data_IF_004057674334
#
_entry.id   IF_004057674334
#
_cell.length_a   1.000
_cell.length_b   1.000
_cell.length_c   1.000
_cell.angle_alpha   90.00
_cell.angle_beta   90.00
_cell.angle_gamma   90.00
#
_symmetry.space_group_name_H-M   'P 1'
#
loop_
_entity.id
_entity.type
_entity.pdbx_description
1 polymer ?
#
# COMPACT_ATOMS: atom_id res chain seq x y z
N UNK A 1 17.25 -6.87 -15.76
CA UNK A 1 17.84 -5.94 -14.74
C UNK A 1 17.36 -6.23 -13.53
N UNK A 2 18.13 -6.53 -12.25
CA UNK A 2 17.85 -6.88 -10.88
C UNK A 2 17.48 -5.43 -10.69
N UNK A 3 15.60 -5.27 -10.10
CA UNK A 3 15.66 -4.36 -9.06
C UNK A 3 16.29 -3.97 -7.48
N UNK A 4 16.82 -2.71 -7.78
CA UNK A 4 17.95 -2.32 -6.65
C UNK A 4 17.06 -2.68 -5.13
N UNK A 5 17.30 -2.63 -4.20
CA UNK A 5 16.42 -3.23 -2.85
C UNK A 5 15.90 -1.74 -2.80
N UNK A 6 14.65 -1.99 -2.05
CA UNK A 6 14.08 -0.67 -1.63
C UNK A 6 14.96 -0.19 -0.53
N UNK A 7 15.33 0.93 -0.37
CA UNK A 7 15.75 1.80 0.59
C UNK A 7 15.09 1.83 2.16
N UNK A 8 15.50 1.75 2.96
CA UNK A 8 14.78 2.16 4.32
C UNK A 8 13.97 2.97 4.57
N UNK A 9 12.62 2.95 5.05
CA UNK A 9 11.82 4.24 5.03
C UNK A 9 12.83 5.18 5.84
N UNK A 10 12.79 6.47 5.68
CA UNK A 10 13.09 7.74 6.51
C UNK A 10 11.75 8.10 7.30
N UNK A 11 12.13 7.56 8.38
CA UNK A 11 10.87 8.06 9.25
C UNK A 11 10.55 9.58 9.30
N UNK A 12 12.42 10.55 9.52
CA UNK A 12 12.66 11.73 10.01
C UNK A 12 11.89 12.55 9.05
N UNK A 13 12.42 12.45 7.66
CA UNK A 13 12.08 12.90 6.71
C UNK A 13 10.80 13.03 6.13
N UNK A 14 10.09 11.90 6.79
CA UNK A 14 8.68 11.76 6.49
C UNK A 14 7.53 12.72 7.26
N UNK A 15 8.69 12.97 8.75
CA UNK A 15 7.51 13.62 10.05
C UNK A 15 8.33 15.53 9.39
N UNK A 16 9.45 15.58 9.01
CA UNK A 16 9.64 16.46 8.95
C UNK A 16 8.71 17.50 7.33
N UNK A 17 8.74 16.64 6.39
CA UNK A 17 7.40 17.10 5.19
C UNK A 17 6.05 17.23 5.72
N UNK A 18 5.84 16.70 6.94
CA UNK A 18 4.29 16.50 7.33
C UNK A 18 3.90 17.32 8.06
N UNK A 19 4.96 17.52 9.25
CA UNK A 19 5.09 18.21 10.44
C UNK A 19 4.99 19.96 9.90
N UNK A 20 3.83 20.62 10.33
CA UNK A 20 3.68 22.09 10.60
C UNK A 20 2.98 22.32 11.64
N UNK A 21 3.53 23.02 12.46
CA UNK A 21 3.26 23.18 14.23
C UNK A 21 1.66 23.68 14.05
N UNK A 22 0.65 22.72 14.11
CA UNK A 22 -0.91 23.11 14.25
C UNK A 22 -1.40 22.71 15.90
N UNK A 23 -1.52 23.26 16.74
CA UNK A 23 -1.73 22.37 18.00
C UNK A 23 -2.70 21.92 18.64
N UNK A 24 -4.05 21.66 17.34
CA UNK A 24 -5.23 21.42 18.11
C UNK A 24 -5.77 20.39 18.45
N UNK A 25 -5.09 18.89 18.27
CA UNK A 25 -5.75 17.46 18.62
C UNK A 25 -4.27 16.29 18.23
N UNK A 26 -4.11 15.93 19.06
CA UNK A 26 -3.72 14.73 19.26
C UNK A 26 -4.46 13.75 19.77
N UNK A 27 -4.23 12.20 19.72
CA UNK A 27 -5.28 11.24 20.27
C UNK A 27 -3.81 10.50 20.64
N UNK A 28 -3.71 10.29 22.01
CA UNK A 28 -3.08 9.41 22.39
C UNK A 28 -3.82 7.92 22.54
N UNK A 29 -2.38 6.87 22.01
CA UNK A 29 -2.68 5.47 22.57
C UNK A 29 -1.49 4.68 23.54
N UNK A 30 -2.49 3.88 24.48
CA UNK A 30 -1.29 3.39 25.17
C UNK A 30 -0.90 2.23 25.02
N UNK A 31 0.81 2.10 25.02
CA UNK A 31 0.64 0.18 24.60
C UNK A 31 0.78 -0.43 25.55
N UNK A 32 -0.30 -1.62 25.80
CA UNK A 32 -0.68 -2.42 26.79
C UNK A 32 0.50 -4.11 26.63
N UNK A 33 1.37 -3.74 27.63
CA UNK A 33 2.76 -4.63 27.39
C UNK A 33 2.13 -6.28 27.81
N UNK A 34 1.04 -6.57 28.27
CA UNK A 34 0.46 -8.13 27.97
C UNK A 34 -0.62 -7.83 26.70
N UNK A 35 -1.28 -7.39 26.06
CA UNK A 35 -1.70 -8.23 24.90
C UNK A 35 -1.16 -7.55 23.55
N UNK A 36 0.35 -6.61 23.94
CA UNK A 36 1.18 -6.13 22.93
C UNK A 36 0.26 -5.83 21.81
N UNK A 37 -0.30 -4.52 22.49
CA UNK A 37 -1.33 -4.02 21.43
C UNK A 37 -1.32 -2.34 22.14
N UNK A 38 -1.49 -1.94 21.15
CA UNK A 38 -2.01 -0.26 21.63
C UNK A 38 -3.91 0.19 21.43
N UNK A 39 -4.47 0.51 22.93
CA UNK A 39 -5.52 0.62 23.14
C UNK A 39 -5.74 2.46 22.47
N UNK A 40 -6.30 2.88 21.91
CA UNK A 40 -6.99 4.24 21.11
C UNK A 40 -8.35 4.48 21.86
N UNK A 41 -8.20 5.53 22.70
CA UNK A 41 -9.83 5.63 22.88
C UNK A 41 -9.75 7.26 21.89
N UNK A 42 -10.95 7.63 21.76
CA UNK A 42 -11.80 8.81 21.58
C UNK A 42 -11.89 9.30 22.75
N UNK A 43 -11.90 10.63 23.03
CA UNK A 43 -12.49 10.97 24.54
C UNK A 43 -13.47 12.33 23.49
N UNK A 44 -14.45 12.22 23.94
CA UNK A 44 -15.56 13.13 24.13
C UNK A 44 -16.33 12.78 25.33
N UNK A 45 -16.48 13.54 26.69
CA UNK A 45 -16.94 13.56 27.64
C UNK A 45 -16.65 12.80 28.62
N UNK A 46 -15.58 12.74 29.75
CA UNK A 46 -15.81 11.77 30.52
C UNK A 46 -16.87 11.66 31.70
N UNK A 47 -18.10 12.09 31.30
CA UNK A 47 -19.10 12.45 32.35
C UNK A 47 -20.24 11.45 32.61
N UNK A 48 -20.13 11.12 31.91
CA UNK A 48 -21.06 9.62 31.96
C UNK A 48 -21.25 8.05 31.52
N UNK A 49 -19.85 7.27 31.44
CA UNK A 49 -19.49 6.43 31.48
C UNK A 49 -19.29 5.62 32.86
N UNK A 50 -19.61 5.60 33.75
CA UNK A 50 -19.70 5.15 34.73
C UNK A 50 -20.34 3.86 35.29
N UNK A 51 -19.99 2.52 35.37
CA UNK A 51 -20.23 1.05 35.08
C UNK A 51 -20.11 0.17 35.33
N UNK A 52 -19.52 0.02 33.85
CA UNK A 52 -19.36 -1.48 33.20
C UNK A 52 -17.80 -1.82 32.70
N UNK A 53 -17.26 -0.71 33.76
CA UNK A 53 -15.47 -1.34 33.77
C UNK A 53 -14.62 -1.17 34.62
N UNK A 54 -15.46 -1.06 35.60
CA UNK A 54 -14.18 -1.03 36.50
C UNK A 54 -13.78 -2.04 37.31
N UNK A 55 -13.63 -3.20 36.56
CA UNK A 55 -12.35 -4.29 36.67
C UNK A 55 -11.52 -4.04 35.45
N UNK A 56 -11.21 -2.92 34.85
CA UNK A 56 -9.94 -2.49 33.70
C UNK A 56 -9.21 -1.72 34.88
N UNK A 57 -7.64 -2.06 34.80
CA UNK A 57 -6.56 -1.03 35.57
C UNK A 57 -6.79 0.09 35.65
N UNK A 58 -6.86 1.03 36.75
CA UNK A 58 -7.14 2.68 36.61
C UNK A 58 -5.11 2.79 36.25
N UNK A 59 -5.39 3.81 34.95
CA UNK A 59 -3.76 4.63 34.84
C UNK A 59 -4.03 5.79 35.87
N UNK A 60 -3.25 6.38 36.92
CA UNK A 60 -2.77 7.16 37.67
C UNK A 60 -2.37 8.30 36.49
N UNK A 61 -2.79 9.95 36.04
CA UNK A 61 -2.28 10.44 35.87
C UNK A 61 -1.45 11.87 36.62
N UNK A 62 -0.24 11.93 36.67
CA UNK A 62 0.02 12.45 37.59
C UNK A 62 -0.22 13.90 37.24
N UNK A 63 -0.44 14.45 38.37
CA UNK A 63 -0.70 16.35 38.13
C UNK A 63 -0.17 17.32 38.22
N UNK A 64 1.32 16.50 38.69
CA UNK A 64 2.33 18.04 38.88
C UNK A 64 3.21 18.25 37.96
N UNK A 65 3.10 18.22 36.54
CA UNK A 65 3.41 18.91 35.42
C UNK A 65 2.74 19.71 34.69
N UNK A 66 2.81 20.92 35.27
CA UNK A 66 2.11 22.18 34.22
C UNK A 66 3.44 22.68 33.55
N UNK A 67 2.65 22.35 32.23
CA UNK A 67 2.70 22.80 31.18
C UNK A 67 1.90 22.92 30.06
N UNK A 68 1.76 24.05 29.70
CA UNK A 68 0.74 24.19 28.65
C UNK A 68 0.22 23.95 27.03
N UNK A 69 -0.25 22.67 27.22
CA UNK A 69 -0.37 21.93 25.50
C UNK A 69 0.53 21.25 25.14
N UNK A 70 1.04 19.97 25.46
CA UNK A 70 1.30 18.69 24.62
C UNK A 70 2.28 18.32 25.34
N UNK A 71 2.21 16.45 25.50
CA UNK A 71 3.25 15.90 26.14
C UNK A 71 4.19 15.26 25.14
N UNK A 72 5.24 15.32 25.06
CA UNK A 72 6.66 14.50 24.66
C UNK A 72 6.98 13.15 25.12
N UNK A 73 6.72 12.19 24.37
CA UNK A 73 7.72 10.56 24.70
C UNK A 73 9.10 11.16 24.09
N UNK A 74 9.83 11.52 24.94
CA UNK A 74 11.21 11.69 24.49
C UNK A 74 11.86 10.74 25.54
N UNK A 75 12.14 9.78 24.39
CA UNK A 75 12.64 8.55 24.72
C UNK A 75 13.43 7.50 23.40
N UNK A 76 14.28 7.26 22.88
CA UNK A 76 14.55 6.80 21.62
C UNK A 76 13.29 6.24 20.85
N UNK A 77 13.03 7.15 19.88
CA UNK A 77 12.49 7.16 18.38
C UNK A 77 10.95 6.52 18.94
N UNK A 78 9.66 7.08 18.26
CA UNK A 78 8.80 7.11 18.46
C UNK A 78 8.13 5.61 18.17
N UNK A 79 7.24 4.35 18.91
CA UNK A 79 6.54 3.54 18.48
C UNK A 79 5.81 3.31 17.26
N UNK A 80 4.80 4.49 17.68
CA UNK A 80 3.89 4.82 16.57
C UNK A 80 3.35 6.14 16.84
N UNK A 81 3.27 7.16 15.81
CA UNK A 81 2.50 8.50 15.67
C UNK A 81 1.04 8.50 14.74
N UNK A 82 0.47 8.98 14.92
CA UNK A 82 -1.06 9.36 14.45
C UNK A 82 -1.36 11.03 14.50
N UNK A 83 -1.03 11.32 13.56
CA UNK A 83 -1.43 12.86 13.42
C UNK A 83 -2.89 13.59 13.38
N UNK A 84 -3.33 14.69 13.13
CA UNK A 84 -4.40 15.29 13.86
C UNK A 84 -5.04 14.79 12.09
N UNK A 85 -6.49 14.85 13.21
CA UNK A 85 -7.32 14.35 11.54
C UNK A 85 -7.73 13.37 11.39
N UNK A 86 -6.66 12.10 11.66
CA UNK A 86 -7.00 10.47 11.85
C UNK A 86 -7.94 10.26 12.14
N UNK A 87 -8.85 9.60 11.09
CA UNK A 87 -10.20 8.88 11.38
C UNK A 87 -9.85 7.14 11.74
N UNK A 88 -10.33 6.39 12.33
CA UNK A 88 -9.94 5.47 12.33
C UNK A 88 -10.85 4.55 13.17
N UNK A 89 -11.17 3.10 11.86
CA UNK A 89 -12.61 2.67 12.63
C UNK A 89 -12.46 1.27 13.63
N UNK A 90 -13.43 0.80 14.57
CA UNK A 90 -13.69 0.01 15.09
C UNK A 90 -12.31 -1.30 14.24
N UNK A 91 -11.30 -2.01 15.85
CA UNK A 91 -10.81 -3.50 15.26
C UNK A 91 -9.61 -2.83 14.29
N UNK A 92 -9.55 -1.96 14.33
CA UNK A 92 -7.87 -1.64 13.49
C UNK A 92 -6.54 -1.80 14.45
N UNK A 93 -5.93 -2.47 14.29
CA UNK A 93 -4.93 -3.29 15.23
C UNK A 93 -3.20 -2.78 14.70
N UNK A 94 -2.51 -2.39 15.45
CA UNK A 94 -1.08 -1.62 14.98
C UNK A 94 -0.52 -2.52 15.77
N UNK A 95 0.66 -3.69 15.44
CA UNK A 95 2.15 -3.96 15.59
C UNK A 95 2.43 -3.35 16.19
N UNK A 96 3.51 -3.34 17.42
CA UNK A 96 4.33 -2.52 17.95
C UNK A 96 5.86 -3.27 17.70
N UNK A 97 6.36 -4.56 17.61
CA UNK A 97 7.61 -5.02 17.87
C UNK A 97 8.57 -4.76 16.45
N UNK A 98 9.40 -3.45 16.78
CA UNK A 98 10.04 -3.22 15.57
C UNK A 98 10.18 -1.67 15.91
N UNK A 99 11.10 -0.91 14.66
CA UNK A 99 10.71 0.78 14.57
C UNK A 99 9.44 1.81 14.38
N UNK A 100 8.34 0.95 14.82
CA UNK A 100 7.46 1.79 14.82
C UNK A 100 6.34 2.15 13.87
N UNK A 101 5.54 2.90 13.47
CA UNK A 101 4.87 3.25 12.73
C UNK A 101 4.19 4.81 12.23
N UNK A 102 4.05 5.16 11.38
CA UNK A 102 3.76 6.60 11.14
C UNK A 102 2.33 6.48 9.81
N UNK A 103 1.15 7.26 10.92
CA UNK A 103 -0.12 8.06 10.24
C UNK A 103 0.22 9.61 10.08
N UNK A 104 -0.08 9.48 8.67
CA UNK A 104 -0.35 11.22 8.56
C UNK A 104 -1.30 11.51 8.39
N UNK A 105 -1.69 12.85 8.93
CA UNK A 105 -2.91 13.89 9.15
C UNK A 105 -3.68 13.30 7.66
N UNK A 106 -5.75 13.51 7.99
CA UNK A 106 -6.19 13.55 7.20
C UNK A 106 -6.36 11.89 6.92
N UNK A 107 -6.01 10.55 7.19
CA UNK A 107 -6.08 9.35 7.29
C UNK A 107 -6.95 8.63 7.34
N UNK A 108 -8.13 8.19 6.40
CA UNK A 108 -9.39 7.07 6.91
C UNK A 108 -8.88 6.14 7.13
N UNK A 109 -8.96 5.08 7.99
CA UNK A 109 -8.69 4.03 8.23
C UNK A 109 -9.56 2.97 8.69
N UNK A 110 -10.74 2.38 7.96
CA UNK A 110 -11.50 1.46 8.39
C UNK A 110 -12.08 0.43 9.39
N UNK A 111 -12.75 -0.45 9.02
CA UNK A 111 -12.60 -1.34 10.42
C UNK A 111 -11.99 -2.96 10.01
N UNK A 112 -11.10 -3.52 11.05
CA UNK A 112 -10.57 -4.49 10.92
C UNK A 112 -9.75 -4.90 10.40
N UNK A 113 -8.55 -3.42 10.13
CA UNK A 113 -7.57 -3.17 9.37
C UNK A 113 -6.22 -4.04 10.53
N UNK A 114 -5.19 -4.25 9.61
CA UNK A 114 -4.15 -5.08 10.73
C UNK A 114 -2.95 -3.92 10.01
N UNK A 115 -2.06 -3.51 10.57
CA UNK A 115 -1.06 -2.36 10.52
C UNK A 115 0.49 -3.16 11.37
N UNK A 116 1.19 -3.94 10.68
CA UNK A 116 2.45 -3.77 11.05
C UNK A 116 3.51 -2.91 11.42
N UNK A 117 4.41 -3.57 12.12
CA UNK A 117 5.67 -2.24 11.74
C UNK A 117 6.38 -2.21 10.68
N UNK A 118 6.89 -0.71 10.89
CA UNK A 118 7.64 0.09 9.67
C UNK A 118 6.58 0.64 8.53
N UNK A 119 5.27 0.90 9.08
CA UNK A 119 4.47 1.20 8.32
C UNK A 119 4.64 3.00 8.08
N UNK A 120 4.17 3.25 6.66
CA UNK A 120 4.51 4.77 6.55
C UNK A 120 3.33 5.32 5.60
N UNK A 121 1.88 5.76 6.28
CA UNK A 121 1.07 6.20 5.81
C UNK A 121 1.29 8.14 5.51
N UNK A 122 1.58 8.25 4.60
CA UNK A 122 1.42 9.69 4.21
C UNK A 122 0.04 9.98 4.07
N UNK A 123 0.17 11.47 3.78
CA UNK A 123 -1.41 12.75 3.72
C UNK A 123 -2.29 12.10 3.09
N UNK A 124 -3.47 12.10 3.93
CA UNK A 124 -5.06 11.70 3.14
C UNK A 124 -5.36 10.58 2.59
N UNK A 125 -4.30 9.16 2.78
CA UNK A 125 -4.48 8.10 2.56
C UNK A 125 -5.64 7.24 3.07
N UNK A 126 -6.44 6.39 2.15
CA UNK A 126 -7.66 6.03 2.58
C UNK A 126 -7.79 4.04 2.22
N UNK A 127 -8.10 3.87 3.52
CA UNK A 127 -7.60 2.33 3.57
C UNK A 127 -9.51 1.40 4.01
N UNK A 128 -9.46 0.71 3.34
CA UNK A 128 -10.86 -0.04 3.18
C UNK A 128 -10.73 -0.94 4.32
N UNK A 129 -11.77 -1.58 4.19
CA UNK A 129 -11.97 -2.83 5.91
C UNK A 129 -11.85 -4.08 5.76
N UNK A 130 -11.24 -4.42 6.64
CA UNK A 130 -10.18 -6.29 6.49
C UNK A 130 -9.03 -6.17 5.74
N UNK A 131 -8.70 -4.82 5.87
CA UNK A 131 -6.76 -4.51 4.73
C UNK A 131 -5.54 -5.16 5.81
N UNK A 132 -4.84 -5.85 5.18
CA UNK A 132 -3.67 -6.40 5.86
C UNK A 132 -2.45 -5.49 5.54
N UNK A 133 -1.85 -4.85 6.10
CA UNK A 133 -0.23 -3.92 5.99
C UNK A 133 0.35 -4.65 6.84
N UNK A 134 1.45 -5.51 6.26
CA UNK A 134 2.86 -6.18 6.52
C UNK A 134 3.98 -4.87 6.91
N UNK A 135 5.18 -5.74 7.36
CA UNK A 135 6.23 -4.56 7.99
C UNK A 135 6.77 -4.07 6.93
N UNK A 136 7.79 -2.92 7.06
CA UNK A 136 8.08 -2.32 5.78
C UNK A 136 7.34 -1.51 4.46
N UNK A 137 6.25 -1.04 4.78
CA UNK A 137 5.27 -0.61 3.78
C UNK A 137 5.35 0.70 3.67
N UNK A 138 5.29 1.71 2.63
CA UNK A 138 5.02 2.91 2.40
C UNK A 138 4.27 3.13 1.28
N UNK A 139 2.80 4.05 2.24
CA UNK A 139 1.95 4.29 1.31
C UNK A 139 2.25 5.60 1.49
N UNK A 140 2.42 6.77 0.17
CA UNK A 140 2.29 7.87 -0.45
C UNK A 140 0.69 8.64 -0.17
N UNK A 141 1.32 10.30 -0.60
CA UNK A 141 -0.27 11.16 -0.59
C UNK A 141 -1.01 10.33 -1.01
N UNK A 142 -2.56 10.22 -1.08
CA UNK A 142 -3.53 10.38 -1.76
C UNK A 142 -4.04 9.25 -2.01
N UNK A 143 -2.96 8.02 -1.44
CA UNK A 143 -3.29 6.66 -2.48
C UNK A 143 -4.22 6.27 -1.26
N UNK A 144 -5.13 5.02 -2.23
CA UNK A 144 -6.17 4.44 -1.58
C UNK A 144 -6.74 3.08 -2.00
N UNK A 145 -6.12 2.17 -0.54
CA UNK A 145 -6.65 0.71 -1.00
C UNK A 145 -7.95 0.17 -0.37
N UNK A 146 -8.39 -0.39 -1.44
CA UNK A 146 -9.72 -0.74 -1.04
C UNK A 146 -10.06 -2.10 -0.52
N UNK A 147 -11.43 -2.83 0.01
CA UNK A 147 -11.49 -3.42 1.09
C UNK A 147 -11.05 -4.79 0.83
N UNK A 148 -10.49 -5.86 1.65
CA UNK A 148 -10.11 -7.30 1.55
C UNK A 148 -8.86 -7.54 0.86
N UNK A 149 -7.84 -6.09 0.60
CA UNK A 149 -6.72 -6.08 0.51
C UNK A 149 -5.54 -6.53 1.03
N UNK A 150 -4.34 -7.35 0.61
CA UNK A 150 -3.19 -7.56 1.42
C UNK A 150 -2.44 -7.08 1.01
N UNK A 151 -1.48 -6.24 1.45
CA UNK A 151 -0.16 -5.93 0.48
C UNK A 151 0.98 -6.33 2.07
N UNK A 152 1.90 -7.21 1.26
CA UNK A 152 2.92 -8.06 1.74
C UNK A 152 4.26 -6.96 2.42
N UNK A 153 5.19 -7.15 2.51
CA UNK A 153 6.02 -6.29 3.57
C UNK A 153 6.81 -6.18 2.25
N UNK A 154 8.00 -5.03 2.58
CA UNK A 154 8.74 -4.57 1.84
C UNK A 154 8.24 -3.86 0.01
N UNK A 155 6.89 -3.28 0.35
CA UNK A 155 6.28 -2.85 -0.51
C UNK A 155 6.04 -1.31 -0.77
N UNK A 156 5.75 -0.47 -1.82
CA UNK A 156 5.99 1.23 -2.10
C UNK A 156 4.14 1.27 -2.87
N UNK A 157 3.88 1.91 -2.11
CA UNK A 157 2.45 2.42 -3.13
C UNK A 157 2.64 3.97 -3.30
N UNK A 158 2.50 4.18 -4.73
CA UNK A 158 3.11 5.77 -5.24
C UNK A 158 1.59 6.52 -4.85
N UNK A 159 1.99 7.87 -4.81
CA UNK A 159 0.89 8.83 -4.60
C UNK A 159 -0.29 8.48 -5.63
N UNK A 160 -1.29 8.59 -5.12
CA UNK A 160 -2.58 8.84 -6.13
C UNK A 160 -3.09 7.36 -6.02
N UNK A 161 -2.23 6.61 -5.91
CA UNK A 161 -2.13 5.03 -6.68
C UNK A 161 -3.59 4.82 -6.07
N UNK A 162 -4.53 3.65 -6.79
CA UNK A 162 -5.77 3.31 -6.19
C UNK A 162 -5.18 1.51 -6.08
N UNK A 163 -5.95 0.82 -5.42
CA UNK A 163 -5.66 -0.73 -5.20
C UNK A 163 -7.32 -0.88 -4.88
N UNK A 164 -7.77 -1.81 -6.11
CA UNK A 164 -9.34 -2.19 -5.63
C UNK A 164 -9.54 -3.22 -5.03
N UNK A 165 -10.53 -3.58 -4.48
CA UNK A 165 -10.83 -4.82 -3.72
C UNK A 165 -9.97 -5.97 -4.00
N UNK A 166 -9.95 -6.61 -2.79
CA UNK A 166 -9.69 -8.19 -3.24
C UNK A 166 -7.85 -8.13 -3.52
N UNK A 167 -7.54 -7.02 -3.94
CA UNK A 167 -5.99 -7.32 -4.53
C UNK A 167 -4.99 -7.76 -3.39
N UNK A 168 -4.29 -8.40 -4.34
CA UNK A 168 -2.98 -9.03 -3.35
C UNK A 168 -1.71 -8.65 -3.62
N UNK A 169 -0.95 -7.91 -3.08
CA UNK A 169 0.10 -7.09 -3.40
C UNK A 169 1.33 -7.88 -2.53
N UNK A 170 2.44 -8.94 -3.56
CA UNK A 170 3.32 -9.22 -2.49
C UNK A 170 4.76 -8.42 -2.21
N UNK A 171 5.64 -9.10 -2.15
CA UNK A 171 7.25 -8.52 -1.75
C UNK A 171 7.82 -7.88 -1.92
N UNK A 172 7.96 -6.68 -2.29
CA UNK A 172 9.28 -5.78 -3.24
C UNK A 172 8.62 -5.21 -4.16
N UNK A 173 7.12 -4.97 -4.23
CA UNK A 173 6.89 -4.75 -4.93
C UNK A 173 6.82 -2.74 -5.24
N UNK A 174 7.41 -2.78 -6.48
CA UNK A 174 7.28 -1.12 -6.59
C UNK A 174 5.81 -0.59 -7.34
N UNK A 175 5.34 0.10 -6.80
CA UNK A 175 4.08 0.91 -7.28
C UNK A 175 4.40 2.22 -7.47
N UNK A 176 4.46 2.71 -9.07
CA UNK A 176 4.62 4.25 -9.55
C UNK A 176 3.31 4.74 -8.62
N UNK A 177 3.69 6.29 -8.74
CA UNK A 177 2.39 7.17 -9.26
C UNK A 177 1.20 7.14 -9.96
N UNK A 178 -0.11 7.35 -9.71
CA UNK A 178 -1.47 7.14 -10.43
C UNK A 178 -1.25 6.06 -11.04
N UNK A 179 -1.30 4.77 -10.23
CA UNK A 179 -1.45 3.53 -10.74
C UNK A 179 -2.44 3.21 -9.89
N UNK A 180 -3.52 2.42 -10.98
CA UNK A 180 -4.47 2.12 -10.19
C UNK A 180 -4.65 0.73 -10.82
N UNK A 181 -4.62 -0.69 -9.80
CA UNK A 181 -5.06 -2.14 -9.91
C UNK A 181 -6.59 -2.42 -9.54
N UNK A 182 -7.19 -3.04 -10.50
CA UNK A 182 -8.60 -3.38 -10.30
C UNK A 182 -8.48 -4.58 -9.37
N UNK A 183 -10.03 -4.84 -8.87
CA UNK A 183 -10.35 -5.89 -8.44
C UNK A 183 -10.01 -7.11 -8.43
N UNK A 184 -9.48 -7.62 -7.70
CA UNK A 184 -9.15 -9.14 -7.53
C UNK A 184 -7.94 -10.00 -8.34
N UNK A 185 -7.08 -8.67 -8.66
CA UNK A 185 -5.80 -8.67 -9.24
C UNK A 185 -4.57 -9.17 -8.30
N UNK A 186 -3.63 -9.56 -8.97
CA UNK A 186 -2.41 -10.23 -7.79
C UNK A 186 -0.94 -9.71 -8.93
N UNK A 187 -0.66 -9.04 -7.63
CA UNK A 187 0.91 -8.73 -8.10
C UNK A 187 1.95 -9.14 -7.30
N UNK A 188 3.20 -10.47 -7.82
CA UNK A 188 3.95 -11.22 -7.88
C UNK A 188 4.89 -10.52 -7.15
N UNK A 189 5.58 -11.22 -6.46
CA UNK A 189 6.89 -10.51 -5.59
C UNK A 189 7.51 -9.97 -6.82
N UNK A 190 8.35 -9.36 -6.89
CA UNK A 190 9.39 -8.51 -6.86
C UNK A 190 9.12 -7.65 -8.34
N UNK A 191 7.94 -7.15 -8.48
CA UNK A 191 7.58 -6.93 -9.88
C UNK A 191 7.34 -5.24 -9.60
N UNK A 192 7.54 -4.97 -10.69
CA UNK A 192 7.71 -3.17 -10.47
C UNK A 192 6.89 -2.59 -11.44
N UNK A 193 6.01 -1.41 -11.05
CA UNK A 193 4.99 -0.52 -11.85
C UNK A 193 5.14 0.31 -11.90
N UNK A 194 5.81 1.05 -13.09
CA UNK A 194 5.35 2.22 -13.29
C UNK A 194 4.18 3.58 -13.38
N UNK A 195 4.69 4.57 -13.42
CA UNK A 195 3.57 5.64 -13.18
C UNK A 195 2.48 5.71 -14.18
N UNK A 196 0.75 6.09 -13.93
CA UNK A 196 0.47 6.10 -14.53
C UNK A 196 -0.23 5.06 -15.83
N UNK A 197 0.26 3.49 -14.76
CA UNK A 197 -0.21 2.31 -14.90
C UNK A 197 -1.73 2.64 -14.94
N UNK A 198 -2.93 1.87 -15.54
CA UNK A 198 -3.77 1.22 -15.52
C UNK A 198 -3.71 -0.52 -15.29
N UNK A 199 -4.29 -1.01 -14.09
CA UNK A 199 -4.50 -2.05 -14.69
C UNK A 199 -5.87 -2.58 -14.46
N UNK A 200 -6.35 -3.72 -14.91
CA UNK A 200 -7.85 -4.11 -15.05
C UNK A 200 -8.57 -5.15 -13.71
N UNK A 201 -9.34 -5.71 -13.74
CA UNK A 201 -9.95 -6.43 -12.88
C UNK A 201 -8.85 -8.08 -13.10
N UNK A 202 -9.08 -8.57 -12.25
CA UNK A 202 -8.63 -10.28 -12.25
C UNK A 202 -6.50 -10.25 -13.27
N UNK A 203 -6.36 -9.21 -13.02
CA UNK A 203 -5.42 -9.27 -14.04
C UNK A 203 -3.91 -10.09 -12.67
N UNK A 204 -2.95 -10.36 -13.48
CA UNK A 204 -1.86 -11.45 -12.73
C UNK A 204 -0.66 -10.98 -13.72
N UNK A 205 -0.08 -10.69 -12.64
CA UNK A 205 1.56 -9.74 -13.33
C UNK A 205 2.78 -10.74 -12.36
N UNK A 206 3.27 -11.34 -13.36
CA UNK A 206 4.59 -12.33 -12.28
C UNK A 206 5.73 -11.24 -12.13
N UNK A 207 6.14 -12.48 -11.31
CA UNK A 207 7.37 -11.88 -10.22
C UNK A 207 8.78 -11.76 -11.50
N UNK A 208 9.07 -10.54 -10.80
CA UNK A 208 9.82 -9.83 -11.25
C UNK A 208 9.73 -8.78 -12.43
N UNK A 209 8.52 -9.01 -13.11
CA UNK A 209 8.13 -8.60 -14.59
C UNK A 209 7.91 -6.77 -13.82
N UNK A 210 8.20 -6.10 -15.40
CA UNK A 210 8.08 -4.67 -15.61
C UNK A 210 7.27 -4.32 -16.63
N UNK A 211 6.27 -3.88 -15.69
CA UNK A 211 5.54 -2.87 -16.32
C UNK A 211 5.74 -1.26 -16.33
N UNK A 212 6.28 -0.66 -17.64
CA UNK A 212 6.42 0.60 -17.78
C UNK A 212 5.21 1.53 -17.40
N UNK A 213 5.53 3.22 -18.28
CA UNK A 213 4.25 4.23 -17.65
C UNK A 213 3.90 3.83 -18.68
N UNK A 214 2.60 5.37 -18.44
CA UNK A 214 1.22 5.05 -19.15
C UNK A 214 0.71 3.79 -19.80
N UNK A 215 0.99 2.33 -19.71
CA UNK A 215 0.57 1.40 -19.95
C UNK A 215 -1.09 1.13 -19.37
N UNK A 216 -1.63 0.35 -20.52
CA UNK A 216 -3.23 -0.19 -20.10
C UNK A 216 -3.21 -1.35 -20.32
N UNK A 217 -3.39 -2.02 -18.80
CA UNK A 217 -3.45 -3.39 -19.00
C UNK A 217 -5.27 -3.91 -18.73
N UNK A 218 -6.35 -4.45 -19.36
CA UNK A 218 -7.31 -4.58 -19.14
C UNK A 218 -7.39 -6.06 -18.63
N UNK A 219 -8.77 -6.46 -18.36
CA UNK A 219 -9.11 -7.51 -17.37
C UNK A 219 -8.42 -8.78 -18.23
N UNK A 220 -8.57 -9.63 -17.10
CA UNK A 220 -8.52 -11.39 -17.02
C UNK A 220 -7.22 -11.14 -18.39
N UNK A 221 -5.99 -10.55 -17.99
CA UNK A 221 -4.86 -10.53 -18.52
C UNK A 221 -3.86 -11.35 -17.77
N UNK A 222 -3.11 -12.56 -18.27
CA UNK A 222 -1.90 -13.04 -17.30
C UNK A 222 -0.63 -12.36 -17.63
N UNK A 223 0.13 -11.86 -16.77
CA UNK A 223 1.80 -11.32 -17.65
C UNK A 223 3.09 -12.50 -16.66
N UNK A 224 3.40 -13.26 -17.46
CA UNK A 224 4.38 -14.09 -16.88
C UNK A 224 5.47 -13.54 -15.94
N UNK A 225 6.54 -14.68 -15.24
CA UNK A 225 7.68 -14.05 -14.81
C UNK A 225 8.33 -13.18 -15.64
N UNK A 226 9.46 -12.40 -15.01
CA UNK A 226 10.52 -11.57 -15.55
C UNK A 226 10.13 -11.17 -17.35
N UNK A 227 8.78 -10.71 -17.50
CA UNK A 227 8.18 -10.34 -18.69
C UNK A 227 8.46 -8.47 -18.51
N UNK A 228 8.81 -7.82 -19.77
CA UNK A 228 9.49 -6.69 -19.84
C UNK A 228 7.66 -5.70 -20.63
N UNK A 229 7.12 -5.13 -20.44
CA UNK A 229 6.26 -4.18 -20.61
C UNK A 229 6.59 -2.97 -21.05
N UNK A 230 7.03 -2.67 -22.07
CA UNK A 230 7.04 -0.61 -22.62
C UNK A 230 5.94 0.13 -22.12
N UNK A 231 6.24 0.78 -22.55
CA UNK A 231 5.94 2.26 -22.37
C UNK A 231 4.76 2.26 -22.93
N UNK A 232 3.77 2.89 -22.89
CA UNK A 232 2.76 3.68 -23.85
C UNK A 232 1.73 2.08 -24.52
N UNK A 233 1.97 0.81 -24.07
CA UNK A 233 1.50 -0.20 -24.14
C UNK A 233 0.12 -0.64 -23.91
N UNK A 234 -0.87 -1.29 -24.95
CA UNK A 234 -2.20 -1.43 -24.84
C UNK A 234 -2.43 -2.38 -24.43
N UNK A 235 -2.49 -3.23 -23.58
CA UNK A 235 -3.24 -5.28 -23.57
C UNK A 235 -4.35 -5.22 -23.22
N UNK A 236 -5.12 -5.77 -24.16
CA UNK A 236 -6.59 -6.12 -24.30
C UNK A 236 -7.27 -7.57 -23.27
N UNK A 237 -8.48 -7.27 -23.25
CA UNK A 237 -9.13 -8.50 -22.28
C UNK A 237 -8.03 -10.03 -22.89
N UNK A 238 -8.30 -10.69 -21.84
CA UNK A 238 -7.79 -12.49 -22.14
C UNK A 238 -6.24 -12.02 -22.64
N UNK A 239 -5.90 -11.66 -22.30
CA UNK A 239 -3.88 -11.44 -23.32
C UNK A 239 -3.84 -12.30 -22.08
N UNK A 240 -2.79 -13.56 -22.73
CA UNK A 240 -1.90 -14.15 -22.17
C UNK A 240 -0.49 -13.77 -22.50
N UNK A 241 0.75 -13.20 -21.45
CA UNK A 241 1.87 -13.37 -21.61
C UNK A 241 2.83 -14.34 -21.16
N UNK A 242 3.50 -14.70 -21.68
CA UNK A 242 4.60 -16.00 -20.84
C UNK A 242 5.68 -15.29 -20.44
N UNK A 243 6.32 -16.20 -19.84
CA UNK A 243 7.54 -15.80 -19.07
C UNK A 243 8.53 -15.23 -20.00
N UNK A 244 9.65 -14.51 -19.29
CA UNK A 244 10.89 -14.02 -20.04
C UNK A 244 10.04 -12.99 -22.02
N UNK A 245 9.50 -12.55 -21.79
CA UNK A 245 8.44 -11.72 -23.05
C UNK A 245 9.05 -10.09 -23.09
N UNK A 246 9.83 -10.23 -24.12
CA UNK A 246 9.35 -8.50 -24.39
C UNK A 246 8.71 -7.99 -24.99
N UNK A 247 8.01 -6.78 -25.06
CA UNK A 247 7.11 -5.95 -25.32
C UNK A 247 7.88 -4.76 -25.38
N UNK A 248 7.91 -4.17 -26.42
CA UNK A 248 8.50 -3.09 -26.72
C UNK A 248 7.53 -1.75 -26.53
N UNK A 249 8.18 -0.31 -26.64
CA UNK A 249 6.79 0.91 -26.37
C UNK A 249 5.78 0.56 -27.69
N UNK A 250 4.81 1.62 -27.15
CA UNK A 250 3.80 1.87 -27.85
C UNK A 250 3.13 0.48 -28.79
N UNK A 251 3.51 -0.73 -28.52
CA UNK A 251 2.81 -1.84 -28.82
C UNK A 251 1.13 -1.86 -28.16
N UNK A 252 0.36 -2.63 -29.23
CA UNK A 252 -1.19 -3.05 -29.04
C UNK A 252 -1.44 -4.42 -29.42
N UNK A 253 -2.27 -4.90 -28.27
CA UNK A 253 -2.17 -6.52 -27.96
C UNK A 253 -3.46 -6.40 -27.79
N UNK A 254 -4.02 -6.98 -28.81
CA UNK A 254 -5.47 -7.33 -29.26
C UNK A 254 -6.40 -8.85 -28.41
N UNK A 255 -7.62 -8.50 -28.28
CA UNK A 255 -7.84 -9.58 -27.10
C UNK A 255 -8.01 -10.98 -27.32
N UNK A 256 -8.00 -11.89 -26.36
CA UNK A 256 -7.42 -13.51 -26.59
C UNK A 256 -6.30 -13.54 -27.04
N UNK A 257 -5.32 -12.72 -27.30
CA UNK A 257 -3.92 -12.83 -27.74
C UNK A 257 -2.93 -13.60 -26.77
N UNK A 258 -1.82 -14.78 -27.20
CA UNK A 258 -1.18 -15.15 -26.29
C UNK A 258 0.48 -15.41 -26.84
N UNK A 259 1.21 -15.11 -26.33
CA UNK A 259 2.54 -14.97 -26.91
C UNK A 259 3.71 -15.48 -25.80
N UNK A 260 3.87 -16.51 -26.56
CA UNK A 260 4.76 -17.15 -26.15
C UNK A 260 6.14 -16.91 -25.16
N UNK A 261 7.06 -17.80 -24.46
CA UNK A 261 8.15 -17.54 -23.63
C UNK A 261 9.12 -16.93 -24.59
N UNK A 262 10.06 -15.82 -23.76
CA UNK A 262 11.00 -15.48 -25.00
C UNK A 262 10.56 -14.61 -26.47
N UNK A 263 9.48 -14.66 -26.16
CA UNK A 263 8.95 -13.69 -28.18
C UNK A 263 9.58 -12.18 -27.61
N UNK A 264 9.99 -11.79 -28.48
CA UNK A 264 10.21 -10.29 -28.51
C UNK A 264 9.43 -9.63 -29.54
N UNK A 265 8.30 -8.39 -28.80
CA UNK A 265 8.11 -7.51 -30.28
C UNK A 265 8.21 -6.06 -29.65
N UNK A 266 8.87 -6.03 -30.86
CA UNK A 266 9.22 -4.29 -31.33
C UNK A 266 8.31 -3.44 -31.24
N UNK A 267 8.76 -2.52 -30.64
CA UNK A 267 8.15 -0.75 -30.87
C UNK A 267 7.22 -0.74 -31.40
N UNK A 268 5.97 -0.19 -31.28
CA UNK A 268 5.22 0.27 -32.64
C UNK A 268 4.48 -0.46 -33.46
N UNK A 269 4.08 -2.28 -32.83
CA UNK A 269 3.74 -2.79 -33.54
C UNK A 269 2.25 -3.50 -32.92
N UNK A 270 1.39 -3.59 -33.60
CA UNK A 270 -0.01 -4.47 -33.59
C UNK A 270 -0.12 -5.57 -33.84
N UNK A 271 -0.66 -6.65 -32.15
CA UNK A 271 -1.11 -7.77 -32.30
C UNK A 271 -2.78 -7.71 -32.35
N UNK A 272 -2.86 -8.15 -33.20
CA UNK A 272 -4.63 -8.74 -33.35
C UNK A 272 -4.94 -9.88 -32.77
N UNK A 273 -6.24 -9.51 -32.61
CA UNK A 273 -7.20 -9.75 -31.59
C UNK A 273 -7.10 -11.69 -32.36
N UNK A 274 -6.97 -12.72 -30.57
CA UNK A 274 -6.32 -14.24 -31.11
C UNK A 274 -5.42 -14.17 -31.59
N UNK A 275 -4.48 -13.41 -31.61
CA UNK A 275 -2.90 -13.80 -32.37
C UNK A 275 -2.36 -14.77 -31.18
N UNK A 276 -1.76 -15.25 -31.71
CA UNK A 276 -1.06 -16.58 -31.19
C UNK A 276 0.68 -16.04 -32.21
N UNK A 277 1.65 -15.92 -30.87
CA UNK A 277 3.39 -15.92 -30.96
C UNK A 277 3.70 -16.97 -31.03
N UNK A 278 4.25 -18.06 -31.72
CA UNK A 278 4.89 -19.24 -31.30
C UNK A 278 6.63 -18.72 -31.24
N UNK A 279 7.08 -19.13 -30.11
CA UNK A 279 9.04 -19.00 -30.35
C UNK A 279 9.62 -20.28 -30.49
N UNK A 280 8.51 -21.30 -30.42
CA UNK A 280 9.29 -22.86 -31.29
C UNK A 280 9.44 -22.85 -32.25
N UNK A 281 10.35 -22.86 -33.24
CA UNK A 281 10.05 -23.48 -34.25
C UNK A 281 10.85 -24.86 -34.86
#
# INVERSE_FOLDING_TARGET
MALQPLPDIDFQLAMDRVWSPNPNRVIYAKFDAESSKYLCSETRDWGTLDRDYAHLPKVHIDESAKFPNGIYLIGKLPRLIICHSVELGANVHFSANGKGAFIGPFCQIKHDVRIATEVLLERSVKIGRSVKILGNVKIDECARIDEDSSIAGNVRIGREAYIGTSVKIEECVRNGSRVKIGRGSWVYPEAAIGNIVRIGKRVKIGKGSQVRFKTRIKNNVEIGADAYIGSNVRIHENVRIQDNVWIGDGVIIGANAEIEEGAAIIDNRIIEAGTFISTSV
#
